data_IF_196883164728
#
_entry.id   IF_196883164728
#
_cell.length_a   1.000
_cell.length_b   1.000
_cell.length_c   1.000
_cell.angle_alpha   90.00
_cell.angle_beta   90.00
_cell.angle_gamma   90.00
#
_symmetry.space_group_name_H-M   'P 1'
#
loop_
_entity.id
_entity.type
_entity.pdbx_description
1 polymer ?
#
# COMPACT_ATOMS: atom_id res chain seq x y z
N UNK A 1 1.33 -20.36 -1.80
CA UNK A 1 0.57 -19.18 -1.11
C UNK A 1 0.32 -18.04 -2.14
N UNK A 2 -0.65 -17.45 -2.05
CA UNK A 2 -1.05 -16.95 -3.06
C UNK A 2 -0.85 -15.18 -2.29
N UNK A 3 -0.59 -14.11 -3.72
CA UNK A 3 -0.66 -12.66 -3.03
C UNK A 3 -1.62 -12.73 -1.60
N UNK A 4 -1.21 -11.60 -0.99
CA UNK A 4 -1.73 -10.87 -0.42
C UNK A 4 -3.06 -10.31 -0.74
N UNK A 5 -4.10 -10.14 -0.51
CA UNK A 5 -5.31 -9.05 -1.34
C UNK A 5 -4.75 -7.90 -1.06
N UNK A 6 -4.67 -6.98 -2.05
CA UNK A 6 -4.10 -5.85 -1.49
C UNK A 6 -4.91 -4.83 -0.69
N UNK A 7 -4.37 -3.63 -0.13
CA UNK A 7 -4.76 -2.78 0.80
C UNK A 7 -4.76 -1.92 -0.28
N UNK A 8 -6.04 -1.06 -0.70
CA UNK A 8 -6.32 0.01 -1.45
C UNK A 8 -6.56 1.20 -0.71
N UNK A 9 -5.67 2.50 -0.09
CA UNK A 9 -5.75 3.52 0.01
C UNK A 9 -6.22 4.67 -1.27
N UNK A 10 -7.62 5.31 -0.98
CA UNK A 10 -8.49 6.22 -1.76
C UNK A 10 -7.42 7.54 -1.38
N UNK A 11 -6.80 7.94 -2.53
CA UNK A 11 -6.22 9.31 -3.02
C UNK A 11 -6.91 10.16 -3.59
N UNK A 12 -7.04 11.90 -3.51
CA UNK A 12 -7.65 12.39 -4.17
C UNK A 12 -7.67 12.86 -5.71
N UNK A 13 -6.55 11.86 -6.55
CA UNK A 13 -6.39 11.36 -7.91
C UNK A 13 -6.49 10.13 -7.62
N UNK A 14 -6.49 8.92 -7.75
CA UNK A 14 -6.03 7.94 -8.03
C UNK A 14 -5.98 7.14 -7.02
N UNK A 15 -4.93 6.13 -6.42
CA UNK A 15 -4.68 5.14 -5.69
C UNK A 15 -3.38 5.11 -4.97
N UNK A 16 -3.24 4.56 -3.98
CA UNK A 16 -2.34 3.80 -3.08
C UNK A 16 -2.42 2.57 -2.90
N UNK A 17 -1.63 1.32 -3.43
CA UNK A 17 -2.02 -0.01 -3.16
C UNK A 17 -0.71 -0.38 -2.28
N UNK A 18 -0.70 -1.66 -1.48
CA UNK A 18 0.29 -2.18 -1.21
C UNK A 18 -0.23 -3.42 -1.12
N UNK A 19 0.58 -4.30 -1.38
CA UNK A 19 0.09 -5.73 -1.03
C UNK A 19 1.50 -6.95 -0.54
N UNK A 20 1.39 -7.93 -0.44
CA UNK A 20 2.49 -9.07 0.40
C UNK A 20 2.21 -9.66 -0.49
N UNK A 21 3.51 -9.75 -1.50
CA UNK A 21 4.15 -11.66 -1.98
C UNK A 21 4.30 -12.63 -1.55
N UNK A 22 4.42 -13.76 -2.17
CA UNK A 22 5.05 -14.49 -2.04
C UNK A 22 6.71 -14.37 -1.71
N UNK A 23 6.99 -14.75 -0.20
CA UNK A 23 8.30 -14.70 0.65
C UNK A 23 8.52 -13.28 0.89
N UNK A 24 7.30 -13.12 1.68
CA UNK A 24 7.28 -11.92 2.55
C UNK A 24 7.73 -10.70 1.84
N UNK A 25 8.12 -10.33 0.50
CA UNK A 25 8.58 -8.78 -0.36
C UNK A 25 6.88 -8.15 -0.02
N UNK A 26 7.05 -7.01 -0.08
CA UNK A 26 5.52 -5.92 0.41
C UNK A 26 6.47 -4.43 -0.81
N UNK A 27 4.91 -5.07 -2.13
CA UNK A 27 5.06 -4.22 -2.97
C UNK A 27 4.18 -3.37 -2.59
N UNK A 28 4.32 -1.50 -2.84
CA UNK A 28 3.88 -0.19 -2.89
C UNK A 28 3.81 0.27 -4.42
N UNK A 29 2.60 1.01 -4.67
CA UNK A 29 2.56 1.49 -5.90
C UNK A 29 1.54 2.73 -5.65
N UNK A 30 1.31 4.09 -5.77
CA UNK A 30 0.76 5.11 -5.70
C UNK A 30 0.91 5.51 -7.33
N UNK A 31 -0.36 5.75 -7.78
CA UNK A 31 -0.66 6.39 -9.34
C UNK A 31 -1.88 6.92 -8.70
N UNK A 32 -1.76 7.94 -10.09
CA UNK A 32 -3.62 8.64 -10.99
C UNK A 32 -4.42 7.97 -11.15
N UNK A 33 -5.31 8.40 -11.23
CA UNK A 33 -6.52 7.89 -12.16
C UNK A 33 -5.74 7.23 -14.21
N UNK A 34 -4.65 8.51 -13.94
CA UNK A 34 -4.12 8.32 -15.70
C UNK A 34 -3.42 7.27 -15.56
N UNK A 35 -2.75 6.42 -14.34
CA UNK A 35 -1.33 5.62 -14.27
C UNK A 35 0.27 6.51 -13.91
N UNK A 36 0.05 7.54 -13.77
CA UNK A 36 1.40 8.71 -13.33
C UNK A 36 1.63 8.57 -11.82
N UNK A 37 2.85 9.01 -11.50
CA UNK A 37 3.18 8.45 -10.13
C UNK A 37 2.87 9.46 -9.40
N UNK A 38 2.13 9.70 -8.06
CA UNK A 38 1.36 10.28 -6.94
C UNK A 38 2.42 10.87 -6.10
N UNK A 39 2.27 12.22 -5.59
CA UNK A 39 2.80 12.48 -4.74
C UNK A 39 1.73 12.29 -3.41
N UNK A 40 2.33 11.99 -1.74
CA UNK A 40 1.60 11.11 -0.94
C UNK A 40 1.70 12.52 -0.37
N UNK A 41 0.21 12.82 0.49
CA UNK A 41 0.24 13.50 1.49
C UNK A 41 0.64 12.56 2.95
N UNK A 42 0.71 13.83 4.06
CA UNK A 42 1.16 13.52 5.20
C UNK A 42 0.12 12.46 5.89
N UNK A 43 -1.23 11.87 5.47
CA UNK A 43 -2.31 11.72 6.00
C UNK A 43 -2.12 10.19 5.05
N UNK A 44 -1.95 9.69 3.94
CA UNK A 44 -1.63 9.45 2.84
C UNK A 44 -0.25 7.93 3.54
N UNK A 45 0.52 8.63 3.86
CA UNK A 45 1.98 8.39 4.32
C UNK A 45 1.33 7.50 5.75
N UNK A 46 0.61 8.53 6.39
CA UNK A 46 0.19 7.77 8.03
C UNK A 46 -0.68 6.55 7.60
N UNK A 47 -1.32 6.31 6.45
CA UNK A 47 -2.20 5.43 6.54
C UNK A 47 -1.26 4.06 6.23
N UNK A 48 -0.32 4.45 5.34
CA UNK A 48 0.73 3.47 4.77
C UNK A 48 1.43 3.13 5.72
N UNK A 49 1.93 3.49 7.17
CA UNK A 49 2.90 3.29 7.98
C UNK A 49 1.98 2.31 9.02
N UNK A 50 0.46 2.29 9.14
CA UNK A 50 -0.34 1.65 9.74
C UNK A 50 -0.38 -0.03 9.21
N UNK A 51 -0.63 0.53 7.94
CA UNK A 51 -0.70 -1.31 7.31
C UNK A 51 0.56 -1.68 7.74
N UNK A 52 1.64 -1.10 7.11
CA UNK A 52 2.78 -1.85 7.65
C UNK A 52 3.12 -2.47 9.02
N UNK A 53 2.39 -1.37 10.22
CA UNK A 53 2.66 -2.11 11.29
C UNK A 53 2.07 -3.47 11.50
N UNK A 54 0.83 -3.36 11.45
CA UNK A 54 0.31 -4.24 11.20
C UNK A 54 0.54 -5.39 10.81
N UNK A 55 0.53 -5.58 9.60
CA UNK A 55 1.36 -6.63 8.33
C UNK A 55 2.43 -7.05 9.29
N UNK A 56 3.41 -6.81 10.32
CA UNK A 56 4.73 -7.06 10.84
C UNK A 56 4.79 -7.21 12.09
N UNK A 57 3.41 -6.66 13.09
CA UNK A 57 2.56 -7.57 14.00
C UNK A 57 2.30 -9.15 13.79
N UNK A 58 1.28 -9.05 12.09
CA UNK A 58 0.90 -10.11 12.28
C UNK A 58 1.35 -11.38 11.45
N UNK A 59 2.91 -10.59 11.30
CA UNK A 59 3.65 -12.01 10.41
C UNK A 59 4.87 -12.67 11.59
N UNK A 60 4.75 -12.31 13.08
CA UNK A 60 5.32 -13.19 14.16
C UNK A 60 4.71 -14.15 14.47
#
# INVERSE_FOLDING_TARGET
>A
MGDGAPVAIALSDGQLRAWVEQDNAIHIKALSGAGDPVELSDRDVAALVDFLQAYLRGAG
#
